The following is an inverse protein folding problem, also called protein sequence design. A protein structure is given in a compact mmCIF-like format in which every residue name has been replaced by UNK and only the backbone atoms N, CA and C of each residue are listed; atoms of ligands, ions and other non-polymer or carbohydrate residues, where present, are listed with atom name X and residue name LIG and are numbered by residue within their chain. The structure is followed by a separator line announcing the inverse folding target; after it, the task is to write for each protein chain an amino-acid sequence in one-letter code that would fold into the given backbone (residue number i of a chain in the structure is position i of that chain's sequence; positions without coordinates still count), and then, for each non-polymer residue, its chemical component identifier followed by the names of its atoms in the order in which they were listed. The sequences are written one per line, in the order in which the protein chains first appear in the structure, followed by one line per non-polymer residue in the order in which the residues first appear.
data_IF_481194034558
#
_entry.id   IF_481194034558
#
_cell.length_a   1.000
_cell.length_b   1.000
_cell.length_c   1.000
_cell.angle_alpha   90.00
_cell.angle_beta   90.00
_cell.angle_gamma   90.00
#
_symmetry.space_group_name_H-M   'P 1'
#
loop_
_entity.id
_entity.type
_entity.pdbx_description
1 polymer ?
#
# COMPACT_ATOMS: atom_id res chain seq x y z
N UNK A 1 -16.21 -31.86 -1.21
CA UNK A 1 -16.04 -30.45 -1.20
C UNK A 1 -15.17 -29.73 -1.69
N UNK A 2 -14.89 -28.90 -2.67
CA UNK A 2 -13.46 -28.49 -3.37
C UNK A 2 -12.80 -27.64 -1.68
N UNK A 3 -11.45 -28.36 -1.81
CA UNK A 3 -10.53 -26.92 -1.04
C UNK A 3 -10.80 -25.44 -1.77
N UNK A 4 -10.63 -24.82 -0.37
CA UNK A 4 -10.73 -23.16 -0.36
C UNK A 4 -9.69 -23.15 -1.81
N UNK A 5 -9.76 -22.08 -2.62
CA UNK A 5 -9.12 -21.51 -3.79
C UNK A 5 -7.80 -21.29 -3.07
N UNK A 6 -6.58 -22.06 -2.99
CA UNK A 6 -5.51 -20.94 -2.68
C UNK A 6 -5.30 -19.50 -2.42
N UNK A 7 -5.06 -18.90 -1.41
CA UNK A 7 -5.00 -16.99 -1.38
C UNK A 7 -4.20 -16.94 -1.96
N UNK A 8 -4.01 -16.44 -3.63
CA UNK A 8 -3.24 -15.83 -4.28
C UNK A 8 -2.68 -14.55 -3.67
N UNK A 9 -1.07 -14.98 -3.20
CA UNK A 9 -0.74 -13.89 -2.41
C UNK A 9 -0.51 -12.91 -3.66
N UNK A 10 -0.45 -11.15 -3.39
CA UNK A 10 -0.15 -10.09 -3.94
C UNK A 10 0.67 -9.54 -3.39
N UNK A 11 2.05 -8.71 -3.66
CA UNK A 11 2.64 -8.29 -3.22
C UNK A 11 2.86 -6.66 -3.84
N UNK A 12 2.47 -5.84 -2.63
CA UNK A 12 2.59 -4.05 -3.39
C UNK A 12 3.58 -3.51 -2.75
N UNK A 13 4.67 -3.21 -3.90
CA UNK A 13 5.73 -2.62 -3.90
C UNK A 13 5.30 -0.74 -3.44
N UNK A 14 6.16 -0.11 -2.84
CA UNK A 14 5.95 1.00 -2.74
C UNK A 14 7.45 1.73 -3.40
N UNK A 15 6.95 2.99 -4.25
CA UNK A 15 8.08 3.50 -4.88
C UNK A 15 9.00 2.71 -5.72
N UNK A 16 7.90 2.13 -6.78
CA UNK A 16 9.02 0.94 -7.94
C UNK A 16 9.11 1.86 -9.43
N UNK A 17 9.75 1.48 -9.68
CA UNK A 17 10.45 1.96 -10.91
C UNK A 17 9.65 0.71 -12.19
N UNK A 18 8.14 1.16 -12.60
CA UNK A 18 7.47 0.34 -13.51
C UNK A 18 8.07 -0.08 -14.29
N UNK A 19 9.13 0.20 -15.29
CA UNK A 19 9.52 -0.74 -16.05
C UNK A 19 10.80 -1.07 -16.33
N UNK A 20 11.38 -1.84 -15.11
CA UNK A 20 12.50 -2.55 -14.81
C UNK A 20 11.75 -4.04 -14.98
N UNK A 21 12.43 -4.94 -15.78
CA UNK A 21 12.11 -6.11 -16.22
C UNK A 21 11.75 -6.73 -15.18
N UNK A 22 12.73 -6.53 -13.73
CA UNK A 22 12.50 -7.55 -12.52
C UNK A 22 11.23 -7.20 -12.02
N UNK A 23 10.45 -6.79 -12.50
CA UNK A 23 8.96 -6.56 -11.69
C UNK A 23 8.10 -7.53 -12.77
N UNK A 24 8.65 -7.53 -13.53
CA UNK A 24 7.43 -9.30 -14.71
C UNK A 24 8.94 -10.23 -14.39
N UNK A 25 9.42 -10.67 -12.87
CA UNK A 25 10.50 -11.58 -12.52
C UNK A 25 11.70 -11.62 -13.72
N UNK A 26 11.45 -11.12 -14.59
CA UNK A 26 12.81 -11.27 -15.68
C UNK A 26 14.18 -10.39 -14.93
N UNK A 27 15.20 -11.43 -14.27
CA UNK A 27 16.33 -11.02 -13.92
C UNK A 27 17.67 -11.38 -15.52
N UNK A 28 18.25 -10.46 -16.18
CA UNK A 28 19.30 -10.81 -16.57
C UNK A 28 18.50 -11.74 -17.83
N UNK A 29 17.55 -11.12 -18.28
CA UNK A 29 17.33 -12.25 -19.75
C UNK A 29 16.30 -13.23 -19.33
N UNK A 30 16.12 -13.75 -17.62
CA UNK A 30 15.57 -14.88 -17.35
C UNK A 30 14.67 -14.83 -16.71
N UNK A 31 13.10 -15.39 -16.79
CA UNK A 31 12.24 -15.65 -15.99
C UNK A 31 12.36 -16.48 -14.63
N UNK A 32 12.43 -15.92 -13.14
CA UNK A 32 13.04 -16.59 -12.42
C UNK A 32 12.01 -16.69 -11.43
N UNK A 33 10.30 -15.88 -11.33
CA UNK A 33 8.92 -16.06 -11.21
C UNK A 33 8.06 -15.42 -11.96
N UNK A 34 6.47 -16.02 -11.91
CA UNK A 34 5.29 -15.29 -12.42
C UNK A 34 5.58 -13.69 -11.85
N UNK A 35 4.61 -13.15 -12.57
CA UNK A 35 4.26 -11.56 -12.60
C UNK A 35 3.46 -11.24 -11.09
N UNK A 36 3.86 -11.35 -10.23
CA UNK A 36 3.37 -11.37 -8.68
C UNK A 36 3.20 -10.19 -8.38
N UNK A 37 4.18 -9.29 -8.55
CA UNK A 37 4.43 -7.84 -8.41
C UNK A 37 3.42 -6.80 -8.86
N UNK A 38 2.89 -5.89 -7.24
CA UNK A 38 2.49 -5.00 -7.85
C UNK A 38 2.98 -4.03 -7.46
N UNK A 39 2.22 -2.51 -7.61
CA UNK A 39 2.97 -1.50 -7.31
C UNK A 39 2.16 0.01 -7.35
N UNK A 40 2.47 0.60 -5.90
CA UNK A 40 1.32 1.77 -6.15
C UNK A 40 2.18 2.88 -6.63
N UNK A 41 1.36 4.47 -6.94
CA UNK A 41 1.68 5.50 -7.34
C UNK A 41 1.13 6.12 -6.80
N UNK A 42 1.95 7.44 -6.14
CA UNK A 42 1.42 8.42 -5.84
C UNK A 42 3.33 9.56 -5.22
N UNK A 43 3.03 10.55 -4.37
CA UNK A 43 3.83 11.03 -3.98
C UNK A 43 4.02 11.26 -2.62
N UNK A 44 5.07 10.45 -2.00
CA UNK A 44 5.45 10.66 -0.81
C UNK A 44 5.70 12.45 0.03
N UNK A 45 5.08 11.90 1.31
CA UNK A 45 5.43 13.40 1.93
C UNK A 45 6.34 14.19 1.84
N UNK A 46 7.81 14.09 1.79
CA UNK A 46 8.63 14.39 1.93
C UNK A 46 9.02 14.62 0.32
N UNK A 47 8.01 14.26 -0.61
CA UNK A 47 8.79 15.02 -1.84
C UNK A 47 7.73 15.76 -2.37
N UNK A 48 7.12 16.09 -1.70
CA UNK A 48 5.74 17.18 -2.18
C UNK A 48 6.31 18.39 -2.42
N UNK A 49 7.85 18.59 -2.32
CA UNK A 49 8.29 20.03 -3.31
C UNK A 49 8.23 19.78 -4.69
N UNK A 50 8.24 18.78 -5.11
CA UNK A 50 8.05 18.20 -6.43
C UNK A 50 6.93 18.55 -7.37
N UNK A 51 6.05 18.52 -6.58
CA UNK A 51 4.72 19.63 -7.14
C UNK A 51 4.68 21.24 -7.14
N UNK A 52 5.45 21.69 -6.03
CA UNK A 52 6.21 23.39 -5.90
C UNK A 52 6.89 24.02 -6.74
N UNK A 53 7.89 23.01 -7.38
CA UNK A 53 8.84 23.14 -8.40
C UNK A 53 8.93 23.17 -9.48
N UNK A 54 7.66 22.76 -9.98
CA UNK A 54 7.18 22.82 -11.41
C UNK A 54 5.57 23.18 -11.14
N UNK A 55 4.66 22.71 -12.63
CA UNK A 55 3.77 22.96 -12.29
C UNK A 55 2.50 21.69 -11.62
N UNK A 56 1.77 22.01 -10.56
CA UNK A 56 1.23 21.19 -10.04
C UNK A 56 0.18 20.18 -10.51
N UNK A 57 -0.24 20.83 -11.53
CA UNK A 57 -1.49 20.09 -12.42
C UNK A 57 -0.94 19.44 -13.65
N UNK A 58 0.01 19.93 -13.64
CA UNK A 58 0.97 18.99 -14.78
C UNK A 58 1.46 17.64 -14.17
N UNK A 59 2.40 17.71 -13.18
CA UNK A 59 2.55 16.75 -11.94
C UNK A 59 1.25 15.29 -11.99
N UNK A 60 0.11 16.38 -11.68
CA UNK A 60 -0.71 15.49 -11.45
C UNK A 60 -1.22 14.44 -12.56
N UNK A 61 -1.56 15.55 -13.52
CA UNK A 61 -1.71 14.78 -14.90
C UNK A 61 -0.70 13.78 -15.06
N UNK A 62 0.82 13.60 -15.08
CA UNK A 62 1.69 13.00 -15.40
C UNK A 62 1.34 11.85 -14.12
N UNK A 63 0.94 11.65 -12.79
CA UNK A 63 0.67 10.83 -11.90
C UNK A 63 -0.66 10.07 -12.16
N UNK A 64 -1.78 10.78 -13.04
CA UNK A 64 -3.05 10.19 -13.73
C UNK A 64 -2.23 9.36 -15.01
N UNK A 65 -1.49 10.12 -15.39
CA UNK A 65 -1.33 9.47 -16.61
C UNK A 65 -0.81 7.86 -16.54
N UNK A 66 0.42 8.13 -15.60
CA UNK A 66 0.79 6.81 -15.11
C UNK A 66 0.28 5.94 -14.54
N UNK A 67 -0.67 5.69 -13.52
CA UNK A 67 -1.95 4.72 -13.35
C UNK A 67 -2.24 4.50 -14.10
N UNK A 68 -3.42 5.34 -15.74
CA UNK A 68 -4.18 4.94 -16.45
C UNK A 68 -3.35 4.05 -17.22
N UNK A 69 -2.21 4.26 -17.79
CA UNK A 69 -1.34 3.05 -18.33
C UNK A 69 -1.02 1.90 -17.89
N UNK A 70 -1.16 1.75 -16.73
CA UNK A 70 -0.47 0.56 -16.08
C UNK A 70 -1.19 0.23 -14.94
N UNK A 71 -2.57 0.16 -15.25
CA UNK A 71 -3.98 -0.47 -14.45
C UNK A 71 -3.64 -2.12 -13.57
N UNK A 72 -3.00 -2.76 -14.48
CA UNK A 72 -2.84 -3.92 -14.06
C UNK A 72 -1.65 -4.19 -13.35
N UNK A 73 -1.10 -3.47 -12.83
CA UNK A 73 0.43 -3.43 -12.40
C UNK A 73 -0.04 -2.08 -10.78
N UNK A 74 -0.26 -1.62 -11.04
CA UNK A 74 -0.69 0.10 -10.09
C UNK A 74 -1.95 -0.42 -9.13
N UNK A 75 -2.04 -0.66 -8.27
CA UNK A 75 -3.29 -1.14 -7.69
C UNK A 75 -3.94 -0.58 -6.34
N UNK A 76 -2.90 0.66 -5.83
CA UNK A 76 -3.41 2.13 -4.79
C UNK A 76 -2.35 3.00 -5.27
N UNK A 77 -3.07 3.95 -4.66
CA UNK A 77 -2.68 5.32 -4.56
C UNK A 77 -1.92 5.50 -3.46
N UNK A 78 -0.41 6.17 -3.38
CA UNK A 78 0.18 6.44 -2.24
C UNK A 78 1.57 6.19 -2.48
N UNK A 79 2.87 6.80 -1.65
CA UNK A 79 2.38 6.97 -0.10
C UNK A 79 1.68 8.43 0.39
N UNK A 80 0.14 8.47 0.75
CA UNK A 80 -0.27 9.85 1.51
C UNK A 80 -0.55 9.98 2.61
N UNK A 81 -0.25 11.10 3.04
CA UNK A 81 -0.27 11.42 4.93
C UNK A 81 -1.99 11.12 5.16
N UNK A 82 -1.83 10.79 6.55
CA UNK A 82 -3.31 10.20 6.95
C UNK A 82 -4.25 11.23 7.41
N UNK A 83 -4.15 12.70 7.51
CA UNK A 83 -4.55 13.87 7.74
C UNK A 83 -5.45 13.89 6.20
N UNK A 84 -5.18 14.07 5.51
CA UNK A 84 -5.55 14.19 3.79
C UNK A 84 -6.32 12.68 3.56
N UNK A 85 -6.07 11.27 4.02
CA UNK A 85 -7.05 10.72 4.01
C UNK A 85 -8.80 10.58 4.83
N UNK A 86 -8.10 11.38 5.88
CA UNK A 86 -9.25 11.85 7.03
C UNK A 86 -10.45 12.70 6.42
N UNK A 87 -10.08 14.03 5.88
CA UNK A 87 -10.75 14.74 5.04
C UNK A 87 -11.09 14.11 3.97
N UNK A 88 -10.95 13.08 3.03
CA UNK A 88 -11.63 12.85 1.89
C UNK A 88 -11.84 11.45 1.81
N UNK A 89 -12.33 11.31 3.26
CA UNK A 89 -12.75 9.95 2.95
C UNK A 89 -13.72 9.00 2.05
N UNK A 90 -14.68 9.78 1.54
CA UNK A 90 -15.77 9.91 0.87
C UNK A 90 -15.18 9.76 -1.31
N UNK A 91 -13.71 10.05 -1.22
CA UNK A 91 -13.40 10.42 -2.34
C UNK A 91 -12.36 8.66 -2.60
N UNK A 92 -12.25 7.90 -2.00
CA UNK A 92 -11.52 6.86 -2.23
C UNK A 92 -12.69 5.67 -1.92
N UNK A 93 -11.71 4.27 -2.32
CA UNK A 93 -12.94 3.00 -1.93
C UNK A 93 -12.60 2.60 -0.80
N UNK A 94 -11.47 2.68 -0.36
CA UNK A 94 -10.49 1.67 0.74
C UNK A 94 -9.07 2.41 0.81
N UNK A 95 -8.35 2.00 2.06
CA UNK A 95 -7.10 2.19 2.32
C UNK A 95 -6.54 1.50 3.00
N UNK A 96 -5.24 1.42 3.16
CA UNK A 96 -4.20 0.47 4.38
C UNK A 96 -3.53 2.02 4.80
N UNK A 97 -3.37 2.12 6.26
CA UNK A 97 -2.34 2.94 6.97
C UNK A 97 -0.84 2.04 7.05
N UNK A 98 0.23 2.44 6.10
CA UNK A 98 1.41 1.29 6.26
C UNK A 98 2.13 1.65 7.59
N UNK A 99 2.85 0.77 7.95
CA UNK A 99 4.05 0.79 8.91
C UNK A 99 3.55 1.34 10.27
N UNK A 100 2.55 0.98 10.36
CA UNK A 100 1.93 1.73 11.24
C UNK A 100 2.29 1.45 13.06
N UNK A 101 2.51 2.25 13.78
CA UNK A 101 3.39 2.09 15.11
C UNK A 101 2.57 3.13 16.37
N UNK A 102 1.36 3.39 15.98
CA UNK A 102 0.60 3.87 17.33
C UNK A 102 0.08 3.53 18.37
N UNK A 103 -0.99 4.24 19.03
CA UNK A 103 -1.56 4.06 19.92
C UNK A 103 -2.75 3.02 19.57
N UNK A 104 -3.98 2.11 20.12
CA UNK A 104 -4.75 1.17 20.28
C UNK A 104 -5.86 2.27 19.96
N UNK A 105 -5.90 3.99 20.50
CA UNK A 105 -7.27 4.69 20.01
C UNK A 105 -6.67 5.16 18.64
N UNK A 106 -5.47 5.47 18.28
CA UNK A 106 -4.93 5.89 16.70
C UNK A 106 -5.51 4.24 15.86
N UNK A 107 -5.62 3.30 15.91
CA UNK A 107 -5.73 1.93 15.43
C UNK A 107 -7.16 2.03 15.11
N UNK A 108 -8.17 1.73 16.12
CA UNK A 108 -9.33 2.05 16.75
C UNK A 108 -10.05 3.24 15.71
N UNK A 109 -9.71 4.44 15.48
CA UNK A 109 -10.11 5.85 14.49
C UNK A 109 -9.75 5.44 13.29
N UNK A 110 -8.48 4.52 12.99
CA UNK A 110 -8.20 4.08 11.69
C UNK A 110 -9.49 2.67 11.41
N UNK A 111 -9.76 1.71 11.98
CA UNK A 111 -10.55 1.28 11.76
C UNK A 111 -12.05 2.02 11.54
N UNK A 112 -12.63 3.00 12.34
CA UNK A 112 -13.76 3.44 12.32
C UNK A 112 -13.33 4.31 10.87
N UNK A 113 -12.72 4.50 10.22
CA UNK A 113 -12.93 4.73 8.88
C UNK A 113 -12.72 4.07 7.84
N UNK A 114 -12.48 2.77 8.13
CA UNK A 114 -13.00 1.15 7.26
C UNK A 114 -11.36 1.56 6.70
N UNK A 115 -10.64 1.63 6.94
CA UNK A 115 -9.03 1.44 7.14
C UNK A 115 -8.46 0.00 7.54
N UNK A 116 -7.60 -0.41 6.39
CA UNK A 116 -6.79 -1.38 6.98
C UNK A 116 -5.57 -0.72 7.79
N UNK A 117 -4.67 -1.61 8.45
CA UNK A 117 -3.52 -1.80 9.21
C UNK A 117 -2.27 -2.47 9.03
N UNK A 118 -1.48 -1.80 8.33
CA UNK A 118 -0.14 -2.74 7.87
C UNK A 118 0.88 -2.49 8.95
N UNK A 119 1.11 -4.15 9.67
CA UNK A 119 2.37 -4.19 10.47
C UNK A 119 3.60 -4.72 9.92
N UNK A 120 4.36 -4.20 10.26
CA UNK A 120 6.08 -4.73 9.71
C UNK A 120 6.74 -4.55 11.04
N UNK A 121 8.57 -5.00 11.31
CA UNK A 121 9.35 -5.13 12.07
C UNK A 121 9.30 -3.68 13.12
N UNK A 122 8.95 -2.46 12.66
CA UNK A 122 8.22 -1.46 13.49
C UNK A 122 7.19 -1.28 14.44
N UNK A 123 6.42 -2.08 13.67
CA UNK A 123 5.30 -2.71 14.69
C UNK A 123 5.15 -3.65 15.54
N UNK A 124 6.53 -4.13 15.93
CA UNK A 124 6.84 -4.96 16.87
C UNK A 124 7.72 -4.97 17.56
N UNK A 125 8.29 -3.59 17.71
CA UNK A 125 9.33 -3.49 18.75
C UNK A 125 9.05 -3.56 20.14
N UNK A 126 8.21 -2.59 20.79
CA UNK A 126 8.16 -2.74 21.93
C UNK A 126 6.83 -3.32 22.23
N UNK A 127 6.52 -3.83 23.60
CA UNK A 127 5.62 -4.23 24.16
C UNK A 127 4.25 -3.41 24.07
N UNK A 128 4.49 -1.85 23.90
CA UNK A 128 3.42 -1.41 23.82
C UNK A 128 2.99 -1.11 22.27
N UNK A 129 3.67 -1.74 21.03
CA UNK A 129 3.42 -1.88 19.58
C UNK A 129 2.56 -3.50 19.96
N UNK A 130 3.30 -4.55 20.38
CA UNK A 130 2.72 -5.53 20.82
C UNK A 130 0.92 -5.27 21.26
N UNK A 131 0.79 -5.03 22.43
CA UNK A 131 -0.45 -4.85 22.86
C UNK A 131 -1.30 -3.81 22.08
N UNK A 132 -0.78 -2.95 21.17
CA UNK A 132 -1.72 -2.46 20.28
C UNK A 132 -1.90 -3.27 18.93
N UNK A 133 -1.03 -4.37 18.87
CA UNK A 133 -1.20 -5.14 17.77
C UNK A 133 -2.59 -5.71 17.92
N UNK A 134 -2.26 -6.75 19.75
CA UNK A 134 -3.69 -7.38 20.30
C UNK A 134 -5.29 -6.92 20.03
N UNK A 135 -5.12 -5.42 19.83
CA UNK A 135 -6.41 -4.93 19.78
C UNK A 135 -7.18 -5.11 18.25
N UNK A 136 -6.41 -5.33 17.64
CA UNK A 136 -6.96 -4.61 15.92
C UNK A 136 -7.31 -6.20 15.32
N UNK A 137 -8.23 -5.66 14.93
CA UNK A 137 -9.63 -7.53 14.30
C UNK A 137 -8.44 -7.95 13.67
N UNK A 138 -7.82 -9.09 13.11
CA UNK A 138 -7.35 -9.96 12.14
C UNK A 138 -7.42 -9.63 11.15
N UNK A 139 -9.09 -9.50 10.93
CA UNK A 139 -9.38 -9.13 8.99
C UNK A 139 -9.08 -7.66 8.81
N UNK A 140 -8.45 -6.93 9.71
CA UNK A 140 -8.18 -5.50 9.44
C UNK A 140 -6.85 -5.10 9.45
N UNK A 141 -5.92 -6.41 9.22
CA UNK A 141 -4.81 -6.10 9.76
C UNK A 141 -4.34 -6.53 8.56
N UNK A 142 -2.99 -6.32 7.68
CA UNK A 142 -2.38 -6.44 7.03
C UNK A 142 -0.53 -7.01 7.63
N UNK A 143 0.25 -7.07 6.60
CA UNK A 143 1.51 -7.92 6.97
C UNK A 143 2.75 -6.79 5.78
N UNK A 144 3.97 -6.31 5.94
CA UNK A 144 4.45 -5.83 5.43
C UNK A 144 6.44 -5.35 6.02
N UNK A 145 6.89 -5.80 4.84
CA UNK A 145 8.38 -5.39 5.39
C UNK A 145 8.47 -4.24 5.29
N UNK A 146 8.11 -3.08 5.50
CA UNK A 146 8.44 -1.71 5.44
C UNK A 146 8.29 -0.77 4.12
N UNK A 147 8.68 -1.52 3.33
CA UNK A 147 8.39 -1.03 1.46
C UNK A 147 7.91 -1.81 0.97
N UNK A 148 7.75 -3.15 1.10
CA UNK A 148 6.77 -4.09 0.52
C UNK A 148 5.18 -4.40 1.50
N UNK A 149 4.15 -4.03 0.88
CA UNK A 149 2.31 -4.24 1.20
C UNK A 149 2.34 -5.90 0.96
N UNK A 150 1.79 -6.71 1.89
CA UNK A 150 1.24 -8.03 1.32
C UNK A 150 -0.45 -7.76 1.50
N UNK A 151 -0.69 -7.95 0.24
CA UNK A 151 -2.25 -7.52 0.25
C UNK A 151 -2.64 -9.32 -0.11
N UNK A 152 -3.90 -9.09 0.55
CA UNK A 152 -4.89 -10.70 0.63
C UNK A 152 -6.24 -10.54 -0.33
N UNK A 153 -6.76 -11.14 -0.44
CA UNK A 153 -7.52 -11.01 -2.18
C UNK A 153 -8.63 -10.37 -1.87
N UNK A 154 -8.86 -9.40 -1.14
CA UNK A 154 -9.74 -8.63 -0.54
C UNK A 154 -10.24 -7.43 -1.35
N UNK A 155 -8.46 -7.15 -1.56
CA UNK A 155 -8.34 -6.12 -2.87
C UNK A 155 -8.42 -5.60 -4.07
N UNK A 156 -8.71 -6.93 -4.60
CA UNK A 156 -8.83 -6.95 -6.57
C UNK A 156 -10.17 -7.43 -6.62
N UNK A 157 -10.70 -6.34 -6.49
CA UNK A 157 -12.21 -6.44 -7.36
C UNK A 157 -11.98 -6.03 -8.58
#
# INVERSE_FOLDING_TARGET
MSPPAAARLLLADIGVNLTDPAFRGIYRGTRKHQEMFYSTAGCHPTRCGEFEQGNPDHYLSELKSLIEKNRTKVIAVGECGLDIMRRNRERFVGGVVHSFDGSKEEAAAIIDLDLYIGINGCSLKTEANLETLKSIPSERLMIETGKILYLGQQFVT
#
